data_IF_568781169913
#
_entry.id   IF_568781169913
#
_cell.length_a   1.000
_cell.length_b   1.000
_cell.length_c   1.000
_cell.angle_alpha   90.00
_cell.angle_beta   90.00
_cell.angle_gamma   90.00
#
_symmetry.space_group_name_H-M   'P 1'
#
loop_
_entity.id
_entity.type
_entity.pdbx_description
1 polymer ?
#
# COMPACT_ATOMS: atom_id res chain seq x y z
N UNK A 1 -44.11 -34.09 -78.91
CA UNK A 1 -42.57 -34.53 -77.13
C UNK A 1 -42.21 -32.77 -76.22
N UNK A 2 -43.18 -32.92 -74.89
CA UNK A 2 -43.17 -31.98 -73.92
C UNK A 2 -42.04 -32.44 -72.92
N UNK A 3 -41.14 -31.54 -73.17
CA UNK A 3 -40.45 -31.55 -71.93
C UNK A 3 -40.48 -30.76 -70.73
N UNK A 4 -41.18 -31.60 -69.70
CA UNK A 4 -41.22 -31.08 -68.36
C UNK A 4 -40.31 -30.69 -67.58
N UNK A 5 -39.63 -29.64 -67.34
CA UNK A 5 -38.36 -29.37 -66.47
C UNK A 5 -39.01 -29.31 -64.80
N UNK A 6 -38.44 -30.55 -64.53
CA UNK A 6 -39.00 -30.25 -62.47
C UNK A 6 -37.46 -29.43 -62.15
N UNK A 7 -38.18 -28.12 -61.80
CA UNK A 7 -38.07 -27.15 -60.78
C UNK A 7 -37.64 -27.65 -59.55
N UNK A 8 -36.44 -28.19 -58.69
CA UNK A 8 -36.48 -28.55 -57.04
C UNK A 8 -36.13 -27.53 -56.54
N UNK A 9 -36.98 -26.75 -55.49
CA UNK A 9 -37.02 -25.28 -54.57
C UNK A 9 -35.67 -26.47 -53.73
N UNK A 10 -34.66 -25.67 -53.49
CA UNK A 10 -33.45 -25.70 -52.39
C UNK A 10 -33.73 -25.00 -51.36
N UNK A 11 -34.64 -25.92 -50.38
CA UNK A 11 -34.89 -25.05 -49.05
C UNK A 11 -33.02 -24.96 -48.25
N UNK A 12 -33.07 -23.81 -48.17
CA UNK A 12 -31.87 -23.19 -47.35
C UNK A 12 -32.69 -23.21 -45.91
N UNK A 13 -32.48 -23.72 -44.73
CA UNK A 13 -32.66 -24.01 -43.27
C UNK A 13 -31.82 -22.75 -43.12
N UNK A 14 -31.86 -21.78 -42.52
CA UNK A 14 -30.80 -20.72 -42.05
C UNK A 14 -31.17 -21.04 -40.20
N UNK A 15 -30.09 -21.79 -39.71
CA UNK A 15 -30.26 -22.40 -38.47
C UNK A 15 -30.09 -21.04 -37.66
N UNK A 16 -30.55 -20.36 -37.24
CA UNK A 16 -29.88 -20.01 -35.95
C UNK A 16 -29.33 -20.38 -34.88
N UNK A 17 -28.01 -20.26 -34.76
CA UNK A 17 -27.26 -20.56 -33.87
C UNK A 17 -27.23 -19.26 -32.86
N UNK A 18 -28.03 -19.54 -31.58
CA UNK A 18 -28.33 -18.68 -30.45
C UNK A 18 -26.89 -18.71 -30.01
N UNK A 19 -25.71 -18.17 -30.03
CA UNK A 19 -24.79 -18.15 -29.14
C UNK A 19 -24.90 -17.88 -27.85
N UNK A 20 -25.17 -18.88 -26.72
CA UNK A 20 -25.43 -17.93 -25.74
C UNK A 20 -24.09 -17.30 -25.00
N UNK A 21 -23.90 -16.14 -24.93
CA UNK A 21 -22.32 -15.78 -24.75
C UNK A 21 -22.28 -16.16 -23.44
N UNK A 22 -21.68 -17.03 -22.71
CA UNK A 22 -20.99 -16.73 -20.85
C UNK A 22 -21.26 -16.13 -20.03
N UNK A 23 -22.51 -15.60 -19.54
CA UNK A 23 -22.49 -14.65 -18.44
C UNK A 23 -21.45 -14.86 -17.76
N UNK A 24 -20.43 -14.44 -17.86
CA UNK A 24 -19.30 -14.20 -16.72
C UNK A 24 -20.19 -13.44 -15.87
N UNK A 25 -20.91 -14.26 -14.77
CA UNK A 25 -21.41 -13.81 -13.81
C UNK A 25 -19.64 -13.56 -12.50
N UNK A 26 -18.78 -12.46 -12.53
CA UNK A 26 -18.02 -12.09 -11.65
C UNK A 26 -18.37 -12.55 -10.54
N UNK A 27 -18.38 -13.44 -10.17
CA UNK A 27 -18.38 -13.82 -8.40
C UNK A 27 -17.89 -12.46 -7.51
N UNK A 28 -18.76 -11.77 -6.77
CA UNK A 28 -18.51 -10.64 -6.21
C UNK A 28 -18.05 -11.35 -5.11
N UNK A 29 -16.73 -10.84 -4.60
CA UNK A 29 -16.14 -11.16 -3.12
C UNK A 29 -16.87 -10.65 -2.23
N UNK A 30 -16.77 -11.54 -1.02
CA UNK A 30 -17.55 -11.40 0.13
C UNK A 30 -16.57 -11.27 1.09
N UNK A 31 -16.83 -10.26 1.73
CA UNK A 31 -16.23 -9.56 3.26
C UNK A 31 -16.84 -9.36 4.20
N UNK A 32 -16.47 -9.74 5.52
CA UNK A 32 -16.69 -9.16 7.30
C UNK A 32 -16.45 -7.73 7.05
N UNK A 33 -17.48 -7.05 7.27
CA UNK A 33 -17.38 -5.69 7.73
C UNK A 33 -16.01 -5.69 9.10
N UNK A 34 -15.63 -4.65 9.19
CA UNK A 34 -14.20 -4.26 10.19
C UNK A 34 -15.39 -3.71 11.31
N UNK A 35 -15.29 -4.19 12.62
CA UNK A 35 -15.33 -3.80 13.60
C UNK A 35 -14.55 -2.86 14.51
N UNK A 36 -13.99 -2.24 13.62
CA UNK A 36 -12.46 -1.04 14.11
C UNK A 36 -11.27 -1.59 13.25
N UNK A 37 -10.57 -0.06 13.18
CA UNK A 37 -9.22 -0.27 12.69
C UNK A 37 -7.94 0.22 14.10
N UNK A 38 -7.26 -0.87 13.64
CA UNK A 38 -5.88 -0.77 14.79
C UNK A 38 -4.71 -0.43 13.82
N UNK A 39 -3.28 0.20 14.32
CA UNK A 39 -2.91 0.05 13.65
C UNK A 39 -1.85 -0.88 13.17
N UNK A 40 -1.12 -1.15 12.21
CA UNK A 40 -0.33 -1.78 10.93
C UNK A 40 0.66 -2.45 12.29
N UNK A 41 1.09 -2.07 12.85
CA UNK A 41 2.32 -1.97 13.40
C UNK A 41 2.22 -2.22 15.09
N UNK A 42 3.06 -3.46 15.65
CA UNK A 42 2.37 -3.28 16.91
C UNK A 42 0.95 -2.76 17.80
N UNK A 43 -0.08 -3.76 16.74
CA UNK A 43 -1.39 -3.67 17.39
C UNK A 43 -1.65 -3.14 18.96
N UNK A 44 -2.33 -2.75 19.26
CA UNK A 44 -3.86 -1.55 18.77
C UNK A 44 -2.83 -0.36 18.16
N UNK A 45 -1.84 0.04 19.05
CA UNK A 45 -1.83 1.37 19.02
C UNK A 45 0.16 2.15 18.54
N UNK A 46 0.51 0.95 18.08
CA UNK A 46 1.95 1.09 17.14
C UNK A 46 2.40 1.18 18.61
N UNK A 47 3.17 0.65 19.42
CA UNK A 47 4.25 0.51 20.66
C UNK A 47 5.53 0.20 20.42
N UNK A 48 6.14 0.86 20.43
CA UNK A 48 7.64 0.98 20.06
C UNK A 48 7.94 1.12 18.56
N UNK A 49 6.89 2.31 18.00
CA UNK A 49 7.40 2.44 16.61
C UNK A 49 6.36 3.99 16.80
N UNK A 50 7.52 4.73 15.67
CA UNK A 50 6.77 5.97 15.49
C UNK A 50 6.94 6.29 14.01
N UNK A 51 6.04 7.54 13.36
CA UNK A 51 5.96 7.95 11.92
C UNK A 51 7.26 8.53 11.93
N UNK A 52 8.11 8.10 11.17
CA UNK A 52 9.77 8.87 10.81
C UNK A 52 8.77 9.99 9.29
N UNK A 53 8.06 9.43 8.71
CA UNK A 53 7.53 10.22 7.67
C UNK A 53 6.60 10.06 7.02
N UNK A 54 5.08 11.76 7.54
CA UNK A 54 4.06 11.44 7.50
C UNK A 54 3.89 11.57 5.72
N UNK A 55 2.27 11.47 5.32
CA UNK A 55 1.29 12.07 3.72
C UNK A 55 1.72 13.55 3.77
N UNK A 56 1.96 13.48 2.34
CA UNK A 56 2.63 14.72 1.91
C UNK A 56 1.77 14.89 0.35
N UNK A 57 1.08 15.41 0.16
CA UNK A 57 0.23 15.71 -0.94
C UNK A 57 0.83 16.35 -1.67
N UNK A 58 1.08 15.07 -2.87
CA UNK A 58 2.02 15.55 -4.41
C UNK A 58 3.24 14.77 -4.17
N UNK A 59 3.68 14.04 -2.84
CA UNK A 59 4.59 13.62 -2.54
C UNK A 59 4.86 12.57 -2.13
N UNK A 60 4.24 11.84 -1.17
CA UNK A 60 4.46 11.07 -0.15
C UNK A 60 3.06 10.54 0.44
N UNK A 61 2.27 9.63 -0.32
CA UNK A 61 0.82 9.53 -0.33
C UNK A 61 0.10 8.46 1.17
N UNK A 62 1.03 7.97 1.83
CA UNK A 62 1.16 7.59 2.93
C UNK A 62 1.96 7.90 4.27
N UNK A 63 2.29 7.24 5.15
CA UNK A 63 3.19 6.97 6.40
C UNK A 63 4.17 6.30 5.90
N UNK A 64 5.32 6.06 6.75
CA UNK A 64 6.54 5.73 6.86
C UNK A 64 6.57 5.37 8.32
N UNK A 65 6.74 3.81 8.42
CA UNK A 65 6.67 3.72 9.95
C UNK A 65 7.83 3.02 10.59
N UNK A 66 8.67 3.07 11.59
CA UNK A 66 9.83 2.18 11.97
C UNK A 66 9.90 2.35 13.37
N UNK A 67 10.73 1.33 13.70
CA UNK A 67 10.78 1.21 15.30
C UNK A 67 11.44 2.46 15.91
N UNK A 68 11.44 2.33 17.30
CA UNK A 68 12.08 3.62 18.53
C UNK A 68 13.25 3.02 18.72
N UNK A 69 13.62 2.03 18.03
CA UNK A 69 15.16 2.06 18.03
C UNK A 69 15.54 1.99 16.79
N UNK A 70 15.28 2.60 16.48
CA UNK A 70 16.11 2.96 14.68
C UNK A 70 15.40 1.76 14.01
N UNK A 71 15.29 2.09 12.48
CA UNK A 71 15.07 1.70 11.38
C UNK A 71 16.06 -0.22 11.27
N UNK A 72 16.97 -0.41 11.28
CA UNK A 72 17.47 -1.52 11.83
C UNK A 72 16.63 -2.43 12.64
N UNK A 73 16.52 -2.16 13.64
CA UNK A 73 15.57 -2.75 14.77
C UNK A 73 13.99 -3.41 14.06
N UNK A 74 14.03 -2.39 12.95
CA UNK A 74 12.60 -2.82 12.51
C UNK A 74 12.41 -3.69 11.36
N UNK A 75 13.57 -4.26 10.77
CA UNK A 75 13.74 -5.62 9.99
C UNK A 75 12.82 -6.97 10.38
N UNK A 76 12.31 -7.34 9.56
CA UNK A 76 11.21 -8.03 9.81
C UNK A 76 10.30 -8.35 10.93
N UNK A 77 10.56 -7.37 11.66
CA UNK A 77 9.29 -7.04 12.33
C UNK A 77 7.80 -7.31 12.11
N UNK A 78 6.57 -7.58 12.58
CA UNK A 78 5.30 -8.09 12.18
C UNK A 78 4.91 -6.60 11.24
N UNK A 79 3.87 -7.20 10.38
CA UNK A 79 2.97 -6.02 10.10
C UNK A 79 1.81 -6.61 9.90
N UNK A 80 0.38 -6.42 10.82
CA UNK A 80 -0.62 -6.88 10.29
C UNK A 80 -1.51 -6.12 9.62
N UNK A 81 -2.68 -6.81 9.60
CA UNK A 81 -4.00 -5.90 8.70
C UNK A 81 -4.84 -5.18 10.26
N UNK A 82 -4.98 -4.23 9.53
CA UNK A 82 -5.59 -2.88 10.44
C UNK A 82 -7.13 -3.08 10.73
N UNK A 83 -8.10 -4.16 9.77
CA UNK A 83 -9.04 -4.15 10.08
C UNK A 83 -9.19 -5.51 9.67
N UNK A 84 -11.01 -6.41 9.11
CA UNK A 84 -11.43 -7.07 8.53
C UNK A 84 -11.02 -6.73 6.98
N UNK A 85 -11.17 -7.61 6.44
CA UNK A 85 -10.97 -7.40 5.00
C UNK A 85 -10.83 -8.43 3.97
N UNK A 86 -10.50 -8.46 2.82
CA UNK A 86 -10.01 -9.08 1.68
C UNK A 86 -9.16 -9.28 1.07
N UNK A 87 -7.67 -9.88 0.95
CA UNK A 87 -6.91 -9.41 0.25
C UNK A 87 -7.01 -9.03 -1.44
N UNK A 88 -6.85 -8.06 -1.69
CA UNK A 88 -6.99 -7.46 -2.87
C UNK A 88 -5.65 -7.85 -4.01
N UNK A 89 -4.28 -7.43 -3.59
CA UNK A 89 -3.19 -7.73 -4.14
C UNK A 89 -2.06 -8.30 -2.74
N UNK A 90 -1.25 -9.24 -3.29
CA UNK A 90 -0.41 -9.79 -2.40
C UNK A 90 0.72 -10.35 -3.29
N UNK A 91 1.82 -9.59 -3.69
CA UNK A 91 2.59 -9.69 -4.65
C UNK A 91 4.12 -8.78 -4.42
N UNK A 92 4.63 -9.28 -5.28
CA UNK A 92 6.68 -8.40 -5.35
C UNK A 92 6.01 -7.19 -6.79
N UNK A 93 6.08 -6.21 -6.90
CA UNK A 93 5.49 -4.92 -7.87
C UNK A 93 6.86 -4.77 -8.50
N UNK A 94 8.03 -4.97 -7.54
CA UNK A 94 9.09 -4.78 -7.81
C UNK A 94 9.69 -2.88 -7.81
N UNK A 95 10.38 -2.02 -8.24
CA UNK A 95 10.93 -0.81 -8.56
C UNK A 95 10.69 -0.46 -6.92
N UNK A 96 10.61 0.47 -7.00
CA UNK A 96 9.68 1.25 -5.56
C UNK A 96 9.23 1.33 -4.69
N UNK A 97 8.38 -0.42 -4.80
CA UNK A 97 7.36 -0.46 -4.06
C UNK A 97 7.79 -2.09 -3.32
N UNK A 98 8.72 -2.80 -4.29
CA UNK A 98 8.55 -4.19 -3.51
C UNK A 98 7.72 -5.12 -3.12
N UNK A 99 7.62 -6.16 -2.54
CA UNK A 99 6.36 -7.02 -2.04
C UNK A 99 5.61 -5.87 -1.05
N UNK A 100 4.26 -6.15 -1.76
CA UNK A 100 3.25 -5.45 -1.45
C UNK A 100 1.69 -6.33 -1.11
N UNK A 101 1.03 -5.81 -0.15
CA UNK A 101 -0.38 -6.37 0.35
C UNK A 101 -0.97 -4.92 0.34
N UNK A 102 -2.43 -5.14 -0.70
CA UNK A 102 -3.40 -4.63 -0.66
C UNK A 102 -4.27 -4.95 0.22
N UNK A 103 -5.36 -4.64 0.99
CA UNK A 103 -6.51 -5.36 1.77
C UNK A 103 -7.48 -4.43 1.55
N UNK A 104 -9.20 -4.66 1.07
CA UNK A 104 -10.12 -3.62 0.63
C UNK A 104 -10.66 -4.10 1.60
N UNK A 105 -11.25 -2.96 3.02
CA UNK A 105 -12.17 -2.92 4.08
C UNK A 105 -13.62 -2.58 3.64
N UNK A 106 -14.67 -3.62 4.42
CA UNK A 106 -15.99 -2.62 4.27
C UNK A 106 -16.26 -2.21 6.09
N UNK A 107 -16.69 -1.51 6.13
CA UNK A 107 -17.74 -1.07 7.20
C UNK A 107 -18.81 -0.18 7.35
N UNK A 108 -19.49 -0.58 8.19
CA UNK A 108 -20.75 0.28 8.66
C UNK A 108 -20.65 1.44 9.17
N UNK A 109 -21.13 2.75 8.65
CA UNK A 109 -21.17 3.97 9.61
C UNK A 109 -22.17 5.04 8.73
N UNK A 110 -23.04 5.67 9.99
CA UNK A 110 -23.73 6.18 9.47
C UNK A 110 -25.10 5.46 8.73
N UNK A 111 -25.02 4.18 8.97
CA UNK A 111 -26.25 3.03 8.19
C UNK A 111 -26.10 2.94 6.76
N UNK A 112 -24.52 3.43 6.59
CA UNK A 112 -23.97 3.29 5.14
C UNK A 112 -23.34 2.10 5.00
N UNK A 113 -23.21 1.46 4.17
CA UNK A 113 -21.29 0.47 3.55
C UNK A 113 -20.38 1.79 3.30
N UNK A 114 -19.12 1.52 3.98
CA UNK A 114 -18.00 2.21 3.15
C UNK A 114 -17.15 1.05 2.53
N UNK A 115 -16.18 1.42 1.90
CA UNK A 115 -15.51 1.20 1.67
C UNK A 115 -13.56 1.78 1.13
N UNK A 116 -12.76 1.10 1.97
CA UNK A 116 -10.98 1.49 1.91
C UNK A 116 -10.31 0.47 1.58
N UNK A 117 -9.28 1.08 0.59
CA UNK A 117 -7.97 -0.07 0.46
C UNK A 117 -6.73 0.70 1.42
N UNK A 118 -5.94 -0.47 2.40
CA UNK A 118 -5.39 -0.40 2.95
C UNK A 118 -3.78 -0.59 2.50
N UNK A 119 -3.18 0.20 2.04
CA UNK A 119 -2.06 -0.44 1.43
C UNK A 119 -0.40 -0.79 1.95
N UNK A 120 0.52 -1.83 2.31
CA UNK A 120 1.28 -1.76 2.61
C UNK A 120 2.54 -2.50 2.16
N UNK A 121 3.59 -1.38 1.95
CA UNK A 121 4.60 -1.83 0.69
C UNK A 121 6.26 -2.12 1.59
N UNK A 122 7.05 -2.32 0.94
CA UNK A 122 8.26 -2.96 1.22
C UNK A 122 8.42 -3.94 1.98
N UNK A 123 7.66 -4.84 2.26
CA UNK A 123 7.54 -6.29 2.80
C UNK A 123 8.83 -7.00 2.37
N UNK A 124 9.38 -7.56 3.66
CA UNK A 124 10.33 -8.72 3.52
C UNK A 124 10.24 -10.01 3.19
N UNK A 125 8.55 -10.39 3.67
CA UNK A 125 7.70 -11.43 3.27
C UNK A 125 6.39 -11.24 3.52
N UNK A 126 5.53 -12.06 2.16
CA UNK A 126 3.78 -12.00 2.81
C UNK A 126 3.97 -13.10 2.86
N UNK A 127 2.79 -12.97 3.62
CA UNK A 127 2.33 -14.10 4.74
C UNK A 127 0.56 -14.72 3.57
N UNK A 128 0.07 -13.61 3.36
CA UNK A 128 -1.41 -13.77 3.00
C UNK A 128 -0.78 -14.16 1.20
N UNK A 129 -2.23 -14.66 0.54
CA UNK A 129 -2.50 -14.55 -0.47
C UNK A 129 -3.94 -13.91 -0.97
N UNK A 130 -3.69 -13.63 -2.49
CA UNK A 130 -4.86 -12.97 -3.12
C UNK A 130 -6.48 -13.67 -2.96
N UNK A 131 -6.96 -13.11 -2.70
CA UNK A 131 -8.80 -13.35 -2.28
C UNK A 131 -8.81 -14.06 -0.91
N UNK A 132 -7.79 -13.71 -0.22
CA UNK A 132 -7.80 -14.40 1.23
C UNK A 132 -8.61 -13.54 2.10
N UNK A 133 -9.85 -13.83 2.90
CA UNK A 133 -10.10 -13.17 4.13
C UNK A 133 -9.43 -12.89 5.25
N UNK A 134 -9.23 -11.79 5.60
CA UNK A 134 -8.21 -11.58 6.92
C UNK A 134 -8.79 -10.72 8.08
N UNK A 135 -8.15 -11.12 9.33
CA UNK A 135 -9.28 -10.55 10.55
C UNK A 135 -8.34 -9.27 10.85
N UNK A 136 -8.69 -8.37 11.26
CA UNK A 136 -7.89 -7.57 12.24
C UNK A 136 -6.92 -8.12 13.00
N UNK A 137 -5.81 -7.20 13.01
CA UNK A 137 -4.58 -8.00 13.43
C UNK A 137 -3.57 -9.19 13.42
N UNK A 138 -4.32 -9.78 12.27
CA UNK A 138 -3.64 -10.96 11.39
C UNK A 138 -2.39 -10.32 10.93
N UNK A 139 -1.54 -11.23 11.09
CA UNK A 139 0.09 -11.07 10.40
C UNK A 139 -0.29 -10.86 8.83
N UNK A 140 0.50 -10.41 8.42
CA UNK A 140 0.35 -10.00 6.69
C UNK A 140 1.64 -10.23 6.44
N UNK A 141 2.24 -9.98 6.74
CA UNK A 141 3.96 -10.04 6.59
C UNK A 141 4.95 -9.62 7.83
N UNK A 142 5.82 -9.40 6.75
CA UNK A 142 7.26 -8.57 8.12
C UNK A 142 8.01 -6.93 7.14
N UNK A 143 7.82 -6.38 7.71
CA UNK A 143 8.76 -5.05 7.49
C UNK A 143 10.36 -4.91 6.80
N UNK A 144 10.15 -4.99 5.29
CA UNK A 144 11.32 -5.18 4.41
C UNK A 144 12.24 -4.10 3.94
N UNK A 145 12.92 -4.07 2.99
CA UNK A 145 13.89 -3.36 2.75
C UNK A 145 13.76 -2.82 0.87
N UNK A 146 12.83 -3.15 0.44
CA UNK A 146 12.68 -3.52 -1.03
C UNK A 146 13.61 -3.49 -1.39
N UNK A 147 14.33 -4.66 -1.47
CA UNK A 147 15.20 -5.62 -1.97
C UNK A 147 16.38 -4.79 -1.82
N UNK A 148 16.64 -4.00 -0.12
CA UNK A 148 18.36 -3.31 -0.07
C UNK A 148 17.43 -1.78 -0.73
N UNK A 149 16.71 -1.40 -1.17
CA UNK A 149 16.67 -0.29 -1.71
C UNK A 149 16.53 0.62 -0.74
N UNK A 150 15.81 0.90 0.04
CA UNK A 150 15.17 1.70 1.22
C UNK A 150 15.84 0.79 3.07
N UNK A 151 16.22 1.86 4.02
CA UNK A 151 16.57 1.37 5.42
C UNK A 151 15.41 0.53 5.96
N UNK A 152 15.38 -0.02 6.61
CA UNK A 152 13.74 -1.04 6.64
C UNK A 152 13.01 -0.15 7.44
N UNK A 153 11.60 -0.23 7.11
CA UNK A 153 10.35 0.66 7.08
C UNK A 153 9.39 0.27 6.65
N UNK A 154 8.24 0.32 7.24
CA UNK A 154 6.52 0.34 6.42
C UNK A 154 6.34 1.51 5.84
N UNK A 155 5.91 1.58 4.72
CA UNK A 155 5.59 1.97 3.82
C UNK A 155 3.70 1.94 4.19
N UNK A 156 2.54 2.62 4.51
CA UNK A 156 1.19 2.09 4.61
C UNK A 156 0.42 3.80 3.96
N UNK A 157 -0.05 3.30 3.33
CA UNK A 157 -1.39 4.19 2.79
C UNK A 157 -2.94 3.59 2.92
N UNK A 158 -3.70 4.62 2.88
CA UNK A 158 -5.30 4.34 2.89
C UNK A 158 -6.01 5.12 1.67
N UNK A 159 -6.27 4.24 1.05
CA UNK A 159 -7.05 4.70 -0.23
C UNK A 159 -9.07 5.03 0.01
N UNK A 160 -9.38 6.10 -0.61
CA UNK A 160 -10.85 6.61 -0.91
C UNK A 160 -11.46 5.62 -2.23
N UNK A 161 -10.63 5.87 -2.89
CA UNK A 161 -10.34 5.32 -4.13
C UNK A 161 -9.57 4.49 -4.80
N UNK A 162 -11.22 3.45 -4.79
CA UNK A 162 -10.59 1.89 -5.06
C UNK A 162 -9.69 1.20 -6.04
N UNK A 163 -9.64 2.35 -7.24
CA UNK A 163 -8.97 1.77 -8.10
C UNK A 163 -7.60 2.21 -8.33
N UNK A 164 -6.94 3.15 -7.26
CA UNK A 164 -5.51 3.60 -7.23
C UNK A 164 -4.44 2.23 -6.94
N UNK A 165 -4.84 1.30 -6.68
CA UNK A 165 -3.76 0.09 -6.75
C UNK A 165 -2.57 0.51 -6.37
N UNK A 166 -1.69 0.43 -6.63
CA UNK A 166 -0.20 0.76 -6.58
C UNK A 166 0.23 1.67 -7.80
N UNK A 167 -0.21 2.39 -7.80
CA UNK A 167 -0.65 3.86 -8.82
C UNK A 167 -0.23 4.85 -8.31
N UNK A 168 0.68 6.03 -8.16
CA UNK A 168 0.59 7.45 -7.75
C UNK A 168 -0.33 7.96 -9.20
N UNK A 169 -1.24 7.52 -9.61
CA UNK A 169 -1.91 8.63 -10.56
C UNK A 169 -1.95 9.86 -10.29
N UNK A 170 -1.69 10.25 -11.97
CA UNK A 170 -1.17 12.02 -12.16
C UNK A 170 -2.52 12.84 -12.06
N UNK A 171 -2.61 13.59 -10.77
CA UNK A 171 -3.93 14.25 -10.73
C UNK A 171 -4.76 14.23 -9.41
N UNK A 172 -4.24 12.48 -8.88
CA UNK A 172 -5.24 12.14 -7.63
C UNK A 172 -4.09 12.36 -6.63
N UNK A 173 -3.41 12.51 -6.68
CA UNK A 173 -2.24 12.33 -5.49
C UNK A 173 -2.06 13.86 -3.96
N UNK A 174 -3.63 13.71 -3.91
CA UNK A 174 -4.03 14.45 -2.45
C UNK A 174 -5.36 13.69 -1.65
N UNK A 175 -5.89 14.40 -0.51
CA UNK A 175 -7.10 13.74 0.06
C UNK A 175 -8.51 13.55 -0.27
N UNK A 176 -8.42 13.86 -1.54
CA UNK A 176 -9.82 13.44 -2.40
C UNK A 176 -9.83 11.79 -2.42
N UNK A 177 -8.74 11.65 -2.61
CA UNK A 177 -8.00 10.05 -3.08
C UNK A 177 -7.56 9.28 -1.61
N UNK A 178 -7.19 9.91 -0.86
CA UNK A 178 -6.46 9.09 0.11
C UNK A 178 -6.98 9.56 1.63
N UNK A 179 -7.04 8.74 2.28
CA UNK A 179 -7.17 9.42 3.58
C UNK A 179 -5.79 9.48 4.29
N UNK A 180 -5.75 10.08 5.53
CA UNK A 180 -4.61 10.15 6.34
C UNK A 180 -4.42 9.08 7.57
N UNK A 181 -3.59 8.13 6.85
CA UNK A 181 -3.72 6.98 7.61
C UNK A 181 -4.00 6.44 9.15
N UNK A 182 -3.20 7.01 9.83
CA UNK A 182 -3.04 7.57 11.10
C UNK A 182 -4.80 8.04 12.00
N UNK A 183 -4.82 9.44 11.31
CA UNK A 183 -6.26 9.60 11.27
C UNK A 183 -7.70 8.68 11.27
N UNK A 184 -7.33 7.99 9.86
CA UNK A 184 -8.70 7.04 9.68
C UNK A 184 -8.86 6.02 10.94
N UNK A 185 -7.70 5.98 11.20
CA UNK A 185 -7.38 4.70 11.73
C UNK A 185 -7.94 4.86 13.67
N UNK A 186 -7.28 6.15 14.27
CA UNK A 186 -7.41 6.72 15.26
C UNK A 186 -9.12 6.94 15.20
N UNK A 187 -9.68 8.01 14.05
CA UNK A 187 -11.42 7.96 13.99
C UNK A 187 -12.41 6.59 14.17
N UNK A 188 -11.54 5.49 13.85
CA UNK A 188 -12.66 4.32 13.42
C UNK A 188 -11.96 3.23 14.47
N UNK A 189 -11.65 3.67 15.29
CA UNK A 189 -10.91 2.35 16.31
C UNK A 189 -12.01 1.38 17.05
N UNK A 190 -13.55 1.69 16.85
CA UNK A 190 -14.39 0.72 17.55
C UNK A 190 -15.57 1.53 16.61
N UNK A 191 -16.29 0.16 15.32
CA UNK A 191 -17.29 0.55 14.97
C UNK A 191 -18.56 -0.68 15.31
N UNK A 192 -19.38 0.10 15.03
CA UNK A 192 -20.69 -0.89 15.26
C UNK A 192 -21.31 -1.37 14.15
N UNK A 193 -21.61 -3.33 14.24
CA UNK A 193 -21.79 -3.57 12.75
C UNK A 193 -20.74 -4.46 11.94
N UNK A 194 -19.98 -4.64 12.80
CA UNK A 194 -18.26 -5.82 12.38
C UNK A 194 -19.06 -7.15 12.48
N UNK A 195 -18.19 -7.88 11.31
CA UNK A 195 -18.61 -9.10 11.23
C UNK A 195 -19.92 -9.48 10.28
N UNK A 196 -20.22 -8.60 9.72
CA UNK A 196 -21.46 -9.35 8.64
C UNK A 196 -20.89 -9.28 7.39
N UNK A 197 -21.46 -10.50 6.66
CA UNK A 197 -20.86 -10.29 5.34
C UNK A 197 -21.26 -9.62 4.61
N UNK A 198 -20.83 -8.96 3.69
CA UNK A 198 -21.25 -8.04 2.82
C UNK A 198 -20.73 -8.17 1.38
N UNK A 199 -21.17 -7.83 0.41
CA UNK A 199 -20.73 -7.90 -1.17
C UNK A 199 -19.85 -6.81 -1.23
N UNK A 200 -18.17 -7.22 -1.42
CA UNK A 200 -17.07 -6.46 -1.96
C UNK A 200 -16.79 -6.16 -3.40
N UNK A 201 -16.42 -4.93 -3.90
CA UNK A 201 -15.79 -4.54 -5.05
C UNK A 201 -15.35 -5.43 -5.62
N UNK A 202 -14.86 -5.61 -6.39
CA UNK A 202 -14.03 -6.18 -7.08
C UNK A 202 -12.35 -5.65 -7.14
N UNK A 203 -11.58 -6.32 -7.33
CA UNK A 203 -10.37 -5.35 -7.79
C UNK A 203 -10.15 -4.76 -9.34
N UNK A 204 -9.93 -3.65 -9.23
CA UNK A 204 -10.18 -3.26 -10.91
C UNK A 204 -8.90 -2.17 -11.13
N UNK A 205 -7.92 -2.14 -10.47
CA UNK A 205 -6.90 -1.21 -10.66
C UNK A 205 -5.94 -1.89 -11.64
N UNK A 206 -5.48 -1.37 -12.36
CA UNK A 206 -4.30 -1.26 -13.31
C UNK A 206 -2.26 -1.88 -12.27
N UNK A 207 -2.28 -2.61 -12.89
CA UNK A 207 -0.69 -2.60 -11.70
C UNK A 207 0.48 -1.97 -13.33
N UNK A 208 1.13 -1.44 -11.97
CA UNK A 208 1.98 -0.82 -13.18
C UNK A 208 2.74 -2.30 -14.10
N UNK A 209 3.11 -1.75 -15.72
CA UNK A 209 3.63 -2.54 -16.28
C UNK A 209 4.97 -2.01 -16.64
N UNK A 210 6.03 -3.04 -16.65
CA UNK A 210 7.54 -2.63 -16.34
C UNK A 210 7.48 -1.56 -17.98
N UNK A 211 6.52 -1.84 -18.89
CA UNK A 211 6.47 -0.82 -20.17
C UNK A 211 6.34 0.69 -19.79
N UNK A 212 6.19 1.02 -18.92
CA UNK A 212 5.56 3.19 -18.65
C UNK A 212 6.80 3.17 -18.13
N UNK A 213 7.46 4.13 -19.18
CA UNK A 213 9.30 5.14 -18.60
C UNK A 213 9.10 5.85 -17.66
N UNK A 214 7.48 6.68 -17.39
CA UNK A 214 7.18 7.33 -16.65
C UNK A 214 7.39 7.30 -15.02
N UNK A 215 8.02 5.01 -14.81
CA UNK A 215 8.34 4.94 -13.47
C UNK A 215 10.01 4.47 -13.58
N UNK A 216 10.54 4.53 -14.63
CA UNK A 216 12.34 4.99 -14.24
C UNK A 216 12.76 6.25 -13.96
N UNK A 217 12.08 6.80 -14.21
CA UNK A 217 12.53 8.21 -14.58
C UNK A 217 12.25 9.72 -13.54
N UNK A 218 12.00 9.37 -12.61
CA UNK A 218 11.73 10.59 -11.62
C UNK A 218 12.32 10.48 -10.60
N UNK A 219 12.97 8.67 -9.72
CA UNK A 219 13.60 8.30 -8.51
C UNK A 219 14.82 7.92 -8.42
N UNK A 220 15.06 7.79 -9.83
CA UNK A 220 16.88 7.33 -9.80
C UNK A 220 17.61 9.04 -9.45
N UNK A 221 18.13 9.61 -8.34
CA UNK A 221 19.12 9.65 -8.06
C UNK A 221 19.94 9.14 -7.27
N UNK A 222 21.12 8.43 -8.15
CA UNK A 222 22.10 7.42 -7.73
C UNK A 222 23.04 8.70 -6.87
N UNK A 223 23.18 8.29 -5.81
CA UNK A 223 23.71 8.92 -5.25
C UNK A 223 25.43 9.56 -5.27
N UNK A 224 25.54 10.58 -5.80
CA UNK A 224 26.65 11.29 -6.72
C UNK A 224 28.21 10.67 -5.51
N UNK A 225 28.75 9.70 -6.00
CA UNK A 225 30.07 9.29 -5.08
C UNK A 225 30.66 10.63 -4.71
N UNK A 226 30.78 10.85 -3.74
CA UNK A 226 31.75 12.11 -3.42
C UNK A 226 32.98 11.50 -3.34
N UNK A 227 33.36 12.32 -4.45
CA UNK A 227 34.99 12.43 -4.82
C UNK A 227 35.65 13.44 -3.68
N UNK A 228 36.07 13.04 -2.36
CA UNK A 228 36.52 13.70 -1.65
C UNK A 228 37.95 14.20 -2.66
N UNK A 229 38.48 14.89 -2.64
CA UNK A 229 39.69 15.22 -3.43
C UNK A 229 41.14 15.08 -2.22
N UNK A 230 42.01 14.02 -2.40
CA UNK A 230 42.93 13.36 -1.49
C UNK A 230 43.98 15.10 -1.01
N UNK A 231 43.85 15.61 -0.14
CA UNK A 231 44.47 16.95 -0.17
C UNK A 231 45.80 16.04 0.63
N UNK A 232 46.82 16.55 -0.15
CA UNK A 232 48.71 16.17 -0.26
C UNK A 232 48.97 16.92 1.28
N UNK A 233 49.70 16.46 1.59
CA UNK A 233 50.54 16.75 3.58
C UNK A 233 51.20 17.73 2.76
N UNK A 234 51.36 19.21 4.03
CA UNK A 234 52.54 19.52 3.61
C UNK A 234 52.72 20.40 5.47
N UNK A 235 53.46 19.95 6.56
CA UNK A 235 54.11 20.02 7.32
C UNK A 235 54.27 21.82 7.94
N UNK A 236 53.61 22.04 8.74
CA UNK A 236 54.25 22.98 9.43
C UNK A 236 53.77 23.15 11.07
N UNK A 237 54.38 22.90 12.05
CA UNK A 237 54.53 23.41 13.39
C UNK A 237 53.59 24.62 13.66
N UNK A 238 52.95 25.19 14.42
CA UNK A 238 53.00 25.92 15.34
C UNK A 238 51.86 25.85 16.91
N UNK A 239 52.62 26.00 18.27
CA UNK A 239 51.93 25.76 19.50
C UNK A 239 50.96 27.40 19.55
N UNK A 240 49.89 27.11 19.73
CA UNK A 240 49.34 27.85 21.47
C UNK A 240 48.03 27.51 21.54
N UNK A 241 48.06 27.79 22.68
CA UNK A 241 46.71 27.34 23.93
C UNK A 241 45.41 27.67 23.70
N UNK A 242 44.50 27.80 23.78
CA UNK A 242 43.34 28.17 24.92
C UNK A 242 41.67 27.99 24.12
N UNK A 243 41.30 27.16 25.60
CA UNK A 243 39.84 27.68 26.36
C UNK A 243 38.63 26.98 24.99
N UNK A 244 38.37 25.98 26.15
CA UNK A 244 36.56 24.99 25.80
C UNK A 244 35.52 26.68 25.29
N UNK A 245 34.56 26.17 24.16
CA UNK A 245 33.27 26.18 24.93
C UNK A 245 32.48 25.05 23.99
N UNK A 246 31.71 24.73 24.83
CA UNK A 246 31.13 23.50 24.00
C UNK A 246 29.78 23.72 23.59
N UNK A 247 28.87 24.10 22.79
CA UNK A 247 27.52 23.89 22.70
C UNK A 247 27.27 22.69 22.29
N UNK A 248 26.66 21.99 23.02
CA UNK A 248 25.30 21.00 22.73
C UNK A 248 24.03 21.54 22.20
N UNK A 249 23.96 21.48 21.08
CA UNK A 249 22.63 21.71 20.66
C UNK A 249 21.78 19.94 20.32
N UNK A 250 21.27 20.31 21.72
CA UNK A 250 20.13 18.99 21.80
C UNK A 250 18.89 19.39 20.97
N UNK A 251 18.60 19.07 19.50
CA UNK A 251 17.20 19.34 18.97
C UNK A 251 16.34 17.37 19.71
N UNK A 252 15.89 18.40 21.00
CA UNK A 252 15.13 17.39 21.28
C UNK A 252 13.58 17.30 20.42
N UNK A 253 13.58 16.74 19.55
CA UNK A 253 12.00 15.80 18.56
C UNK A 253 11.33 15.74 20.24
N UNK A 254 9.97 17.06 20.45
CA UNK A 254 9.25 16.26 21.20
C UNK A 254 8.34 15.03 20.70
N UNK A 255 8.50 13.46 21.31
CA UNK A 255 7.59 12.98 21.20
C UNK A 255 6.13 12.99 21.40
N UNK A 256 5.13 13.47 20.97
CA UNK A 256 3.84 13.83 21.66
C UNK A 256 3.45 11.92 22.07
N UNK A 257 3.41 11.72 23.26
CA UNK A 257 2.98 10.57 23.59
C UNK A 257 1.23 10.79 23.56
N UNK A 258 0.52 10.23 23.26
CA UNK A 258 -1.04 10.12 23.41
C UNK A 258 -0.96 9.56 24.79
N UNK A 259 -1.34 9.97 25.90
CA UNK A 259 -2.27 9.46 27.01
C UNK A 259 -3.68 9.26 26.58
N UNK A 260 -4.46 8.39 26.85
CA UNK A 260 -5.72 8.46 26.71
C UNK A 260 -6.33 8.52 27.89
N UNK A 261 -7.46 9.69 28.04
CA UNK A 261 -8.15 9.86 29.30
C UNK A 261 -8.64 8.30 29.67
#
# INVERSE_FOLDING_TARGET
MVKISLILPLLVLLTLSLTLAPCSCIAQAISKTADGFDLPVAPPMGAGFYKSRGFRSGGHLGEDWVTDGGSAKGFRQPVHAIGNGIVVLARDIHVAWGNVVIIRHAWIENRQIHFADSLYAHLDKINVREGQQVGKGQQLGTIGTNHGMYPPHLHFEIHKDLGIGVNHAAGTRDLRSYWLPTDFVLARRHLAGGGRNVPTPAANFLLPTTEHPWYLGRFWHSPKKSTHPKSSKSSASHRSSSTSQKHSSSNKWKVNRYTDP
#
